data_IF_398992222887
#
_entry.id   IF_398992222887
#
_cell.length_a   1.000
_cell.length_b   1.000
_cell.length_c   1.000
_cell.angle_alpha   90.00
_cell.angle_beta   90.00
_cell.angle_gamma   90.00
#
_symmetry.space_group_name_H-M   'P 1'
#
loop_
_entity.id
_entity.type
_entity.pdbx_description
1 polymer ?
#
# COMPACT_ATOMS: atom_id res chain seq x y z
N UNK A 1 3.11 1.77 -8.72
CA UNK A 1 3.01 1.55 -10.58
C UNK A 1 2.17 1.35 -10.59
N UNK A 2 0.90 0.62 -10.11
CA UNK A 2 -0.76 0.14 -10.88
C UNK A 2 -1.63 0.83 -9.21
N UNK A 3 -2.21 1.67 -9.61
CA UNK A 3 -3.29 2.10 -9.22
C UNK A 3 -4.52 2.21 -10.79
N UNK A 4 -5.25 2.06 -10.07
CA UNK A 4 -6.72 1.96 -11.17
C UNK A 4 -8.37 1.91 -10.53
N UNK A 5 -9.04 1.91 -10.99
CA UNK A 5 -10.00 1.40 -10.86
C UNK A 5 -10.65 0.67 -10.46
N UNK A 6 -10.45 -0.18 -11.47
CA UNK A 6 -10.30 -1.97 -11.53
C UNK A 6 -9.80 -2.72 -10.88
N UNK A 7 -9.40 -2.43 -10.01
CA UNK A 7 -8.45 -3.34 -8.80
C UNK A 7 -7.48 -4.25 -9.68
N UNK A 8 -7.20 -3.61 -10.95
CA UNK A 8 -6.38 -4.59 -11.81
C UNK A 8 -4.71 -4.45 -11.29
N UNK A 9 -4.05 -6.06 -10.70
CA UNK A 9 -2.21 -5.37 -10.43
C UNK A 9 -1.68 -6.57 -11.28
N UNK A 10 -2.24 -6.95 -12.21
CA UNK A 10 -1.50 -8.05 -13.62
C UNK A 10 -0.27 -8.26 -13.13
N UNK A 11 0.70 -8.57 -13.66
CA UNK A 11 2.26 -9.14 -12.90
C UNK A 11 2.65 -9.01 -11.49
N UNK A 12 1.59 -7.88 -10.85
CA UNK A 12 2.15 -8.18 -9.68
C UNK A 12 1.56 -8.96 -8.71
N UNK A 13 0.78 -9.49 -9.19
CA UNK A 13 0.27 -10.21 -8.60
C UNK A 13 0.92 -11.90 -8.33
N UNK A 14 1.59 -11.97 -8.97
CA UNK A 14 3.16 -13.24 -8.88
C UNK A 14 3.51 -12.85 -7.69
N UNK A 15 3.31 -13.57 -6.33
CA UNK A 15 3.84 -13.62 -5.29
C UNK A 15 5.60 -13.38 -5.35
N UNK A 16 6.01 -14.59 -6.36
CA UNK A 16 7.74 -14.79 -6.35
C UNK A 16 8.14 -13.16 -6.71
N UNK A 17 7.22 -12.43 -7.45
CA UNK A 17 8.23 -11.55 -8.21
C UNK A 17 8.27 -10.35 -7.06
N UNK A 18 7.17 -10.31 -5.80
CA UNK A 18 7.32 -9.71 -4.40
C UNK A 18 8.08 -10.36 -3.75
N UNK A 19 8.46 -11.13 -3.26
CA UNK A 19 9.38 -11.83 -2.84
C UNK A 19 10.96 -11.48 -3.15
N UNK A 20 10.58 -11.44 -4.21
CA UNK A 20 12.31 -10.94 -4.71
C UNK A 20 12.53 -9.62 -4.72
N UNK A 21 11.34 -8.21 -4.62
CA UNK A 21 11.18 -7.14 -4.56
C UNK A 21 11.47 -6.73 -2.86
N UNK A 22 11.00 -7.26 -2.06
CA UNK A 22 10.76 -6.66 -0.66
C UNK A 22 12.53 -7.60 -0.02
N UNK A 23 13.01 -8.76 -0.32
CA UNK A 23 13.96 -9.64 -0.20
C UNK A 23 15.33 -8.60 -0.57
N UNK A 24 15.33 -7.88 -1.14
CA UNK A 24 16.14 -7.20 -1.72
C UNK A 24 17.21 -5.99 -0.76
N UNK A 25 16.27 -5.77 0.62
CA UNK A 25 17.09 -4.51 1.12
C UNK A 25 17.57 -5.69 2.31
N UNK A 26 18.94 -4.81 2.59
CA UNK A 26 19.56 -4.83 3.40
C UNK A 26 19.33 -4.28 4.84
N UNK A 27 19.02 -2.93 4.89
CA UNK A 27 18.41 -2.01 5.58
C UNK A 27 17.57 -1.35 6.08
N UNK A 28 16.51 -1.20 4.85
CA UNK A 28 15.07 -0.27 4.82
C UNK A 28 14.71 -0.77 3.65
N UNK A 29 13.25 -1.22 3.91
CA UNK A 29 12.42 -1.35 2.79
C UNK A 29 11.09 -0.23 3.18
N UNK A 30 11.10 0.33 1.83
CA UNK A 30 9.90 1.55 1.48
C UNK A 30 9.01 0.60 0.65
N UNK A 31 7.77 0.64 0.77
CA UNK A 31 6.44 0.46 0.01
C UNK A 31 5.61 1.32 -0.16
N UNK A 32 5.74 1.85 -1.42
CA UNK A 32 4.64 2.91 -2.32
C UNK A 32 3.77 2.25 -3.42
N UNK A 33 2.30 2.43 -2.79
CA UNK A 33 1.11 1.67 -3.23
C UNK A 33 -0.44 2.69 -3.00
N UNK A 34 -0.63 2.24 -4.20
CA UNK A 34 -2.19 1.99 -3.72
C UNK A 34 -3.14 1.36 -3.32
N UNK A 35 -3.81 1.71 -2.09
CA UNK A 35 -4.36 0.60 -0.89
C UNK A 35 -5.34 0.06 -1.82
N UNK A 36 -6.06 1.06 -2.66
CA UNK A 36 -7.19 0.94 -3.32
C UNK A 36 -7.33 0.10 -4.83
N UNK A 37 -5.95 -0.17 -5.17
CA UNK A 37 -5.64 -1.03 -6.12
C UNK A 37 -5.13 -2.52 -5.59
N UNK A 38 -3.85 -2.07 -4.56
CA UNK A 38 -3.54 -3.86 -4.58
C UNK A 38 -4.26 -4.11 -3.49
N UNK A 39 -4.88 -4.19 -2.56
CA UNK A 39 -6.29 -4.50 -2.06
C UNK A 39 -6.74 -5.98 -2.86
N UNK A 40 -6.65 -5.99 -4.11
CA UNK A 40 -7.78 -6.61 -4.92
C UNK A 40 -7.23 -8.17 -5.26
N UNK A 41 -5.69 -7.80 -4.48
CA UNK A 41 -4.99 -9.41 -4.13
C UNK A 41 -4.60 -9.95 -3.02
N UNK A 42 -5.31 -10.79 -2.69
CA UNK A 42 -5.06 -11.71 -1.29
C UNK A 42 -4.00 -11.78 -0.70
N UNK A 43 -2.22 -11.98 -1.72
CA UNK A 43 -1.03 -12.01 -1.58
C UNK A 43 -0.84 -10.75 -0.68
N UNK A 44 -1.03 -9.72 -1.71
CA UNK A 44 -0.68 -8.12 -1.42
C UNK A 44 -1.37 -7.42 -0.30
N UNK A 45 -2.48 -7.56 -0.44
CA UNK A 45 -3.39 -7.54 0.73
C UNK A 45 -2.78 -7.68 2.64
N UNK A 46 -2.93 -8.94 2.51
CA UNK A 46 -1.76 -9.74 3.60
C UNK A 46 -0.71 -9.23 3.82
N UNK A 47 0.45 -9.01 2.68
CA UNK A 47 1.96 -8.20 3.11
C UNK A 47 1.24 -6.71 3.46
N UNK A 48 0.36 -5.69 3.10
CA UNK A 48 0.19 -4.58 3.27
C UNK A 48 -0.71 -4.69 4.49
N UNK A 49 -1.26 -5.81 5.29
CA UNK A 49 -2.10 -5.77 6.68
C UNK A 49 -0.78 -5.75 7.63
N UNK A 50 0.05 -6.80 7.12
CA UNK A 50 1.36 -7.12 7.87
C UNK A 50 2.75 -5.70 7.81
N UNK A 51 2.62 -4.81 7.03
CA UNK A 51 3.70 -4.10 6.79
C UNK A 51 2.59 -2.68 7.98
N UNK A 52 1.36 -2.49 7.81
CA UNK A 52 0.36 -1.72 8.93
C UNK A 52 0.34 -1.78 10.20
N UNK A 53 0.80 -3.28 10.55
CA UNK A 53 0.66 -3.83 11.99
C UNK A 53 2.39 -3.85 12.62
N UNK A 54 3.15 -3.80 11.97
CA UNK A 54 4.80 -3.91 12.64
C UNK A 54 5.77 -2.95 11.42
N UNK A 55 5.24 -2.20 10.75
CA UNK A 55 6.23 -0.67 10.09
C UNK A 55 5.45 0.79 10.43
N UNK A 56 6.10 1.04 9.68
CA UNK A 56 5.62 2.64 9.73
C UNK A 56 4.71 2.93 8.03
N UNK A 57 3.42 3.34 8.60
CA UNK A 57 2.28 3.65 7.21
C UNK A 57 2.20 5.44 7.46
N UNK A 58 2.52 5.88 6.09
CA UNK A 58 1.98 7.24 5.86
C UNK A 58 1.27 7.06 4.47
N UNK A 59 0.31 8.02 4.52
CA UNK A 59 -0.34 8.27 3.66
C UNK A 59 -0.44 9.42 2.58
N UNK A 60 -0.51 9.30 1.67
CA UNK A 60 -0.59 10.34 0.97
C UNK A 60 -1.18 11.70 0.95
N UNK A 61 -0.79 12.74 1.82
CA UNK A 61 -1.42 14.34 1.59
C UNK A 61 -2.02 14.54 0.25
N UNK A 62 -3.08 14.64 -0.11
CA UNK A 62 -3.34 15.50 -1.35
C UNK A 62 -2.92 16.92 -1.05
N UNK A 63 -1.70 17.23 -1.93
CA UNK A 63 -0.67 18.51 -1.12
C UNK A 63 -1.90 19.56 -0.73
N UNK A 64 -1.95 20.06 0.07
CA UNK A 64 -2.68 21.62 0.71
C UNK A 64 -1.25 22.29 0.01
N UNK A 65 -1.97 22.76 -1.49
CA UNK A 65 -1.52 24.18 -1.49
C UNK A 65 -1.96 25.08 -0.90
N UNK A 66 -1.89 25.34 0.63
CA UNK A 66 -2.80 26.60 1.18
C UNK A 66 -4.18 26.36 2.12
N UNK A 67 -3.67 26.08 3.03
CA UNK A 67 -4.88 26.46 3.79
C UNK A 67 -4.95 25.70 4.96
N UNK A 68 -5.05 25.54 6.36
CA UNK A 68 -5.42 25.05 7.41
C UNK A 68 -5.92 24.08 7.63
N UNK A 69 -5.39 22.53 8.48
CA UNK A 69 -6.02 22.00 9.46
C UNK A 69 -7.39 21.23 9.02
N UNK A 70 -7.16 20.08 9.21
CA UNK A 70 -8.17 19.35 9.52
C UNK A 70 -7.25 17.67 9.20
N UNK A 71 -6.73 16.77 9.72
CA UNK A 71 -6.14 15.87 9.75
C UNK A 71 -7.04 14.43 9.72
N UNK A 72 -7.25 13.93 8.00
CA UNK A 72 -7.75 12.91 7.64
C UNK A 72 -7.20 12.20 8.11
N UNK A 73 -7.53 10.76 9.02
CA UNK A 73 -6.97 9.47 9.06
C UNK A 73 -7.76 8.42 8.25
N UNK A 74 -7.96 8.33 7.27
CA UNK A 74 -8.42 7.34 6.01
C UNK A 74 -8.99 5.97 6.94
N UNK A 75 -9.32 5.78 7.58
CA UNK A 75 -10.21 4.75 8.38
C UNK A 75 -10.36 3.42 6.87
N UNK A 76 -9.61 2.91 6.91
CA UNK A 76 -9.81 1.79 5.65
C UNK A 76 -11.11 0.66 6.33
N UNK A 77 -11.89 0.47 5.18
CA UNK A 77 -12.62 -0.28 5.82
C UNK A 77 -12.67 -2.10 6.35
N UNK A 78 -13.08 -2.28 8.02
CA UNK A 78 -13.18 -3.42 8.30
C UNK A 78 -13.45 -4.52 7.30
N UNK A 79 -12.35 -5.70 7.05
CA UNK A 79 -12.74 -6.36 6.66
C UNK A 79 -13.17 -7.86 7.28
N UNK A 80 -14.63 -8.23 7.43
CA UNK A 80 -15.32 -9.31 8.31
C UNK A 80 -14.63 -10.46 6.99
#
# INVERSE_FOLDING_TARGET
VRSNTLGAVGFLGDSRRMNVAITRACKHVAVVCDSSTICHNTFLARLLRHIRYFGRVKHAEPGSFGGSGLGMDPMLPSIS
#
